data_IF_258078031830
#
_entry.id   IF_258078031830
#
_cell.length_a   1.000
_cell.length_b   1.000
_cell.length_c   1.000
_cell.angle_alpha   90.00
_cell.angle_beta   90.00
_cell.angle_gamma   90.00
#
_symmetry.space_group_name_H-M   'P 1'
#
loop_
_entity.id
_entity.type
_entity.pdbx_description
1 polymer ?
#
# COMPACT_ATOMS: atom_id res chain seq x y z
N UNK A 1 14.68 -8.00 0.96
CA UNK A 1 13.41 -7.40 1.05
C UNK A 1 13.75 -6.25 0.75
N UNK A 2 13.60 -4.98 -0.21
CA UNK A 2 14.04 -3.85 -0.07
C UNK A 2 12.58 -2.94 0.74
N UNK A 3 12.74 -1.49 1.62
CA UNK A 3 11.80 -0.75 1.59
C UNK A 3 11.51 0.39 0.11
N UNK A 4 10.64 0.72 -0.09
CA UNK A 4 10.44 1.99 -0.74
C UNK A 4 9.25 2.61 -0.61
N UNK A 5 8.93 3.64 -1.63
CA UNK A 5 7.74 4.48 -1.79
C UNK A 5 7.61 4.21 -3.10
N UNK A 6 6.60 3.81 -3.71
CA UNK A 6 6.12 3.65 -5.43
C UNK A 6 4.92 4.49 -5.16
N UNK A 7 5.05 5.83 -6.11
CA UNK A 7 3.94 6.98 -6.40
C UNK A 7 3.85 6.54 -7.63
N UNK A 8 2.36 7.02 -7.77
CA UNK A 8 1.43 6.85 -9.29
C UNK A 8 1.13 8.29 -9.34
N UNK A 9 1.05 8.71 -10.91
CA UNK A 9 0.97 10.31 -11.13
C UNK A 9 -1.03 10.33 -10.87
N UNK A 10 -1.56 9.26 -10.48
CA UNK A 10 -2.85 9.12 -10.39
C UNK A 10 -2.99 9.41 -8.76
N UNK A 11 -2.14 10.03 -8.13
CA UNK A 11 -2.31 10.17 -6.91
C UNK A 11 -2.07 9.16 -5.64
N UNK A 12 -1.86 7.81 -6.24
CA UNK A 12 -2.02 6.86 -5.48
C UNK A 12 -0.95 6.55 -4.73
N UNK A 13 -0.16 6.13 -3.95
CA UNK A 13 1.49 5.94 -3.10
C UNK A 13 1.16 4.75 -2.13
N UNK A 14 2.43 3.62 -2.38
CA UNK A 14 2.34 2.87 -1.58
C UNK A 14 3.80 3.03 -1.20
N UNK A 15 3.81 2.58 0.18
CA UNK A 15 4.99 2.67 1.42
C UNK A 15 5.44 1.39 2.08
N UNK A 16 6.19 0.66 1.62
CA UNK A 16 6.42 -0.44 2.53
C UNK A 16 7.36 -1.43 1.91
N UNK A 17 7.53 -2.60 1.88
CA UNK A 17 8.67 -3.78 1.12
C UNK A 17 8.01 -3.87 -0.07
N UNK A 18 8.78 -3.89 -0.82
CA UNK A 18 9.43 -4.48 -1.88
C UNK A 18 10.45 -5.90 -2.03
N UNK A 19 9.88 -6.79 -3.05
CA UNK A 19 10.53 -8.37 -3.12
C UNK A 19 10.25 -8.15 -5.02
N UNK A 20 11.57 -8.39 -5.74
CA UNK A 20 11.77 -8.60 -7.32
C UNK A 20 10.81 -7.47 -7.71
N UNK A 21 11.24 -6.03 -7.25
CA UNK A 21 10.34 -5.25 -7.91
C UNK A 21 8.81 -4.83 -7.51
N UNK A 22 8.22 -5.88 -6.90
CA UNK A 22 6.53 -5.90 -6.61
C UNK A 22 6.31 -5.66 -5.45
N UNK A 23 5.40 -4.96 -4.94
CA UNK A 23 5.04 -4.64 -3.47
C UNK A 23 5.23 -6.35 -2.70
N UNK A 24 5.77 -6.31 -1.45
CA UNK A 24 5.48 -7.46 -0.83
C UNK A 24 5.97 -7.32 0.68
N UNK A 25 5.15 -8.17 1.20
CA UNK A 25 5.34 -8.30 2.50
C UNK A 25 4.49 -7.38 3.14
N UNK A 26 5.04 -6.60 4.44
CA UNK A 26 3.78 -5.44 5.16
C UNK A 26 4.10 -3.77 4.34
N UNK A 27 2.81 -3.55 3.95
CA UNK A 27 3.28 -1.71 3.42
C UNK A 27 1.47 -1.30 3.62
N UNK A 28 1.42 -0.01 3.35
CA UNK A 28 0.45 0.94 3.15
C UNK A 28 0.42 1.18 1.92
N UNK A 29 -0.89 1.24 1.48
CA UNK A 29 -1.39 1.69 0.00
C UNK A 29 -1.93 2.87 -0.26
N UNK A 30 -1.40 4.00 -0.05
CA UNK A 30 -2.97 5.25 -0.11
C UNK A 30 -3.44 5.60 -1.25
N UNK A 31 -4.47 5.35 -1.43
CA UNK A 31 -5.55 5.86 -2.50
C UNK A 31 -5.58 6.70 -2.77
N UNK A 32 -6.08 7.46 -4.19
CA UNK A 32 -5.90 8.51 -4.67
C UNK A 32 -7.29 9.32 -3.91
N UNK A 33 -7.79 8.94 -3.47
CA UNK A 33 -9.34 9.42 -3.03
C UNK A 33 -9.14 9.43 -1.36
N UNK A 34 -7.61 9.41 -0.86
CA UNK A 34 -7.73 9.55 0.85
C UNK A 34 -7.58 8.81 1.57
N UNK A 35 -8.18 7.51 0.90
CA UNK A 35 -8.13 6.06 1.41
C UNK A 35 -6.73 5.33 1.85
N UNK A 36 -6.69 4.63 3.01
CA UNK A 36 -5.39 4.37 3.04
C UNK A 36 -5.92 2.54 3.52
N UNK A 37 -5.01 1.52 3.26
CA UNK A 37 -4.75 0.41 3.70
C UNK A 37 -3.45 -0.03 4.16
N UNK A 38 -3.62 -0.32 4.90
CA UNK A 38 -2.31 -1.10 5.69
C UNK A 38 -2.30 -2.70 6.16
N UNK A 39 -1.83 -3.49 4.90
CA UNK A 39 -1.30 -5.20 5.71
C UNK A 39 -0.58 -5.40 4.58
N UNK A 40 -0.54 -7.14 4.86
CA UNK A 40 0.62 -8.07 4.13
C UNK A 40 0.10 -7.92 2.59
N UNK A 41 1.13 -8.10 1.97
CA UNK A 41 1.39 -8.08 0.58
C UNK A 41 2.19 -9.04 0.04
N UNK A 42 1.46 -9.45 -1.20
CA UNK A 42 2.45 -10.91 -1.78
C UNK A 42 2.19 -10.43 -3.22
N UNK A 43 3.27 -10.37 -4.01
CA UNK A 43 3.77 -10.45 -5.55
C UNK A 43 2.67 -8.84 -5.76
N UNK A 44 2.72 -8.08 -5.26
CA UNK A 44 1.56 -7.08 -6.12
C UNK A 44 0.19 -6.75 -5.36
N UNK A 45 -0.18 -8.00 -4.51
CA UNK A 45 -1.51 -8.09 -4.26
C UNK A 45 -1.70 -7.97 -2.88
N UNK A 46 -2.91 -7.78 -2.12
CA UNK A 46 -3.33 -7.78 -0.68
C UNK A 46 -3.73 -8.53 -0.28
N UNK A 47 -3.08 -9.12 0.54
CA UNK A 47 -3.22 -10.42 0.89
C UNK A 47 -3.45 -10.50 2.63
N UNK A 48 -3.90 -11.99 3.18
CA UNK A 48 -4.16 -11.36 4.81
C UNK A 48 -5.21 -10.81 4.78
N UNK A 49 -5.09 -10.22 6.50
CA UNK A 49 -6.09 -9.54 6.73
C UNK A 49 -5.54 -8.01 7.14
N UNK A 50 -5.77 -6.86 6.30
CA UNK A 50 -5.77 -5.60 6.31
C UNK A 50 -6.47 -4.43 7.57
N UNK A 51 -6.20 -3.17 7.55
CA UNK A 51 -7.09 -2.42 8.14
C UNK A 51 -7.38 -1.89 6.92
N UNK A 52 -7.83 -1.66 6.33
CA UNK A 52 -8.78 0.08 5.76
C UNK A 52 -9.06 0.86 6.34
N UNK A 53 -7.97 2.44 6.65
CA UNK A 53 -8.93 3.16 7.04
C UNK A 53 -9.48 4.07 5.93
N UNK A 54 -10.73 4.61 6.14
CA UNK A 54 -11.66 5.70 5.41
C UNK A 54 -11.11 6.50 5.74
N UNK A 55 -10.77 7.85 4.37
CA UNK A 55 -10.91 9.19 4.85
C UNK A 55 -11.75 9.49 5.91
N UNK A 56 -12.18 9.63 7.09
CA UNK A 56 -13.07 10.28 7.98
C UNK A 56 -13.11 11.89 7.77
N UNK A 57 -13.63 12.26 6.59
CA UNK A 57 -13.68 14.12 7.02
C UNK A 57 -14.97 14.39 7.74
N UNK A 58 -14.87 14.76 8.63
CA UNK A 58 -15.51 15.72 10.00
C UNK A 58 -15.40 16.86 9.59
#
# INVERSE_FOLDING_TARGET
MGQGVFKRPSGAKYEGQFKNGWVHGVGTYYFANGRNYTGDWVDGNMKGQGIMTWYNGD
#
